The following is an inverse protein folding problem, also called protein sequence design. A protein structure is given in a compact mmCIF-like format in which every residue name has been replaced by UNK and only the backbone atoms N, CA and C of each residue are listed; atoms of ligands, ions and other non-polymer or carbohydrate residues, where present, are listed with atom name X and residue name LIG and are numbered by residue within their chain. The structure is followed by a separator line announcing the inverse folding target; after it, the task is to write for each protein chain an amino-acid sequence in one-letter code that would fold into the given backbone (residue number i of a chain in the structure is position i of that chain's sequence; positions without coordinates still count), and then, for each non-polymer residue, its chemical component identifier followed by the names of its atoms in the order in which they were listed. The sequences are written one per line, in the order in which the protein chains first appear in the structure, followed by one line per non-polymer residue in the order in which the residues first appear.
data_IF_136970979638
#
_entry.id   IF_136970979638
#
_cell.length_a   1.000
_cell.length_b   1.000
_cell.length_c   1.000
_cell.angle_alpha   90.00
_cell.angle_beta   90.00
_cell.angle_gamma   90.00
#
_symmetry.space_group_name_H-M   'P 1'
#
loop_
_entity.id
_entity.type
_entity.pdbx_description
1 polymer ?
#
# COMPACT_ATOMS: atom_id res chain seq x y z
N UNK A 1 -12.36 3.52 2.18
CA UNK A 1 -11.77 2.03 2.48
C UNK A 1 -10.40 1.98 3.91
N UNK A 2 -10.80 1.79 5.00
CA UNK A 2 -9.80 1.87 6.21
C UNK A 2 -9.65 0.67 6.78
N UNK A 3 -9.15 -0.22 6.92
CA UNK A 3 -8.72 -1.42 7.58
C UNK A 3 -9.21 -1.17 9.33
N UNK A 4 -9.95 -2.44 9.96
CA UNK A 4 -10.14 -2.35 11.77
C UNK A 4 -8.87 -2.38 11.72
N UNK A 5 -8.60 -1.54 13.14
CA UNK A 5 -7.79 -1.63 13.55
C UNK A 5 -7.87 -2.84 14.67
N UNK A 6 -6.80 -3.72 15.40
CA UNK A 6 -6.87 -4.88 16.29
C UNK A 6 -5.30 -4.75 16.91
N UNK A 7 -5.31 -5.66 18.30
CA UNK A 7 -4.56 -5.91 19.03
C UNK A 7 -3.74 -7.06 18.33
N UNK A 8 -2.36 -7.21 19.48
CA UNK A 8 -1.69 -8.80 19.48
C UNK A 8 -2.60 -9.67 20.17
N UNK A 9 -3.32 -10.01 20.92
CA UNK A 9 -4.40 -10.76 21.23
C UNK A 9 -5.96 -11.11 20.15
N UNK A 10 -5.79 -10.07 19.56
CA UNK A 10 -7.13 -10.99 18.31
C UNK A 10 -6.11 -11.20 17.39
N UNK A 11 -4.79 -10.83 16.99
CA UNK A 11 -3.98 -11.37 16.10
C UNK A 11 -3.63 -12.80 16.07
N UNK A 12 -3.65 -12.92 17.32
CA UNK A 12 -3.37 -14.83 17.93
C UNK A 12 -4.37 -15.80 17.76
N UNK A 13 -5.57 -14.90 17.92
CA UNK A 13 -6.50 -15.77 17.27
C UNK A 13 -6.97 -15.88 15.69
N UNK A 14 -6.35 -15.38 15.37
CA UNK A 14 -6.57 -15.46 13.86
C UNK A 14 -6.36 -17.31 13.04
N UNK A 15 -7.08 -17.08 11.99
CA UNK A 15 -6.30 -18.56 11.48
C UNK A 15 -5.27 -17.62 10.19
N UNK A 16 -4.53 -18.00 10.58
CA UNK A 16 -3.15 -17.66 9.88
C UNK A 16 -3.25 -18.06 8.06
N UNK A 17 -3.87 -19.07 7.96
CA UNK A 17 -3.95 -19.36 6.70
C UNK A 17 -4.89 -18.65 6.13
N UNK A 18 -6.26 -18.26 6.72
CA UNK A 18 -7.48 -17.28 6.17
C UNK A 18 -6.94 -15.56 5.58
N UNK A 19 -5.99 -15.65 5.87
CA UNK A 19 -5.25 -13.67 5.83
C UNK A 19 -3.88 -14.36 5.20
N UNK A 20 -3.78 -12.98 4.56
CA UNK A 20 -2.12 -12.55 4.03
C UNK A 20 -1.99 -11.16 4.30
N UNK A 21 -0.50 -10.89 5.31
CA UNK A 21 -0.17 -9.63 5.69
C UNK A 21 1.02 -9.01 4.24
N UNK A 22 0.95 -7.68 4.46
CA UNK A 22 1.43 -6.88 4.09
C UNK A 22 2.10 -6.00 4.54
N UNK A 23 3.10 -4.86 4.81
CA UNK A 23 3.43 -3.72 4.90
C UNK A 23 2.65 -2.86 5.39
N UNK A 24 2.31 -1.88 6.24
CA UNK A 24 1.87 -0.85 6.47
C UNK A 24 2.57 0.57 5.94
N UNK A 25 2.93 1.08 5.08
CA UNK A 25 4.20 2.10 5.05
C UNK A 25 3.32 3.27 5.32
N UNK A 26 3.99 4.34 6.05
CA UNK A 26 3.91 5.46 6.40
C UNK A 26 4.12 6.68 5.72
N UNK A 27 2.86 6.54 4.22
CA UNK A 27 2.99 7.70 3.48
C UNK A 27 2.16 8.48 2.74
N UNK A 28 1.48 8.71 1.87
CA UNK A 28 0.48 9.36 1.12
C UNK A 28 -0.50 8.08 0.57
N UNK A 29 -1.06 7.83 0.65
CA UNK A 29 -2.51 6.85 -0.60
C UNK A 29 -2.64 7.88 -1.57
N UNK A 30 -2.24 6.90 -2.73
CA UNK A 30 -2.43 7.72 -4.14
C UNK A 30 -3.11 6.74 -4.94
N UNK A 31 -4.55 6.84 -5.09
CA UNK A 31 -5.14 6.53 -6.36
C UNK A 31 -5.11 6.32 -8.07
N UNK A 32 -4.43 5.53 -8.34
CA UNK A 32 -3.51 5.97 -9.70
C UNK A 32 -4.29 5.37 -11.00
N UNK A 33 -4.43 6.03 -11.54
CA UNK A 33 -5.44 5.89 -13.36
C UNK A 33 -4.73 6.25 -14.50
N UNK A 34 -4.64 5.18 -14.77
CA UNK A 34 -3.92 5.18 -16.81
C UNK A 34 -4.78 5.65 -17.34
N UNK A 35 -4.66 6.83 -18.08
CA UNK A 35 -5.39 7.42 -19.73
C UNK A 35 -4.75 7.33 -20.55
N UNK A 36 -5.18 7.45 -21.64
CA UNK A 36 -4.24 7.24 -22.99
C UNK A 36 -2.93 7.29 -23.24
N UNK A 37 -2.46 8.22 -22.83
CA UNK A 37 -1.07 9.15 -22.97
C UNK A 37 -0.26 9.41 -21.33
N UNK A 38 -0.71 9.23 -20.46
CA UNK A 38 -0.30 9.45 -19.20
C UNK A 38 -1.16 8.97 -18.20
N UNK A 39 -0.36 8.10 -17.19
CA UNK A 39 -0.74 7.96 -15.63
C UNK A 39 -0.71 9.07 -14.79
N UNK A 40 -2.53 9.49 -14.21
CA UNK A 40 -2.94 10.49 -13.44
C UNK A 40 -3.19 9.87 -11.98
N UNK A 41 -2.33 10.48 -10.70
CA UNK A 41 -2.07 10.37 -9.69
C UNK A 41 -3.40 11.35 -8.52
N UNK A 42 -4.03 10.73 -7.51
CA UNK A 42 -4.72 11.41 -6.72
C UNK A 42 -4.31 12.07 -5.62
N UNK A 43 -4.62 12.48 -4.89
CA UNK A 43 -4.89 12.19 -2.79
C UNK A 43 -6.29 11.38 -2.84
N UNK A 44 -6.30 11.25 -1.23
CA UNK A 44 -7.34 10.00 -1.07
C UNK A 44 -8.69 11.20 -0.88
N UNK A 45 -8.08 12.68 -1.26
CA UNK A 45 -9.45 13.58 -1.13
C UNK A 45 -10.11 13.74 -2.89
N UNK A 46 -9.29 12.81 -3.81
CA UNK A 46 -9.14 13.03 -5.10
C UNK A 46 -8.67 14.32 -5.59
N UNK A 47 -8.07 14.87 -5.03
CA UNK A 47 -7.40 16.02 -5.78
C UNK A 47 -6.13 15.46 -6.75
N UNK A 48 -5.87 16.10 -7.59
CA UNK A 48 -4.85 16.13 -8.70
C UNK A 48 -3.25 15.76 -7.93
N UNK A 49 -2.76 14.87 -7.84
CA UNK A 49 -1.22 14.74 -7.30
C UNK A 49 0.05 14.73 -8.27
N UNK A 50 1.01 15.79 -7.96
CA UNK A 50 1.91 16.13 -9.26
C UNK A 50 3.14 15.78 -8.22
N UNK A 51 3.26 14.35 -9.46
CA UNK A 51 4.48 13.48 -8.77
C UNK A 51 6.14 14.17 -8.95
N UNK A 52 7.42 13.89 -8.14
CA UNK A 52 8.44 14.09 -8.88
C UNK A 52 8.57 13.70 -10.16
N UNK A 53 9.39 14.86 -11.16
CA UNK A 53 9.27 13.96 -12.57
C UNK A 53 9.91 13.16 -12.46
N UNK A 54 10.94 12.28 -12.49
CA UNK A 54 11.51 10.98 -12.28
C UNK A 54 10.41 10.02 -12.26
N UNK A 55 10.05 10.06 -11.28
CA UNK A 55 8.59 9.02 -10.83
C UNK A 55 7.39 8.69 -12.15
N UNK A 56 7.36 10.18 -12.16
CA UNK A 56 5.79 10.21 -12.78
C UNK A 56 6.61 9.35 -14.34
N UNK A 57 7.80 9.54 -14.82
CA UNK A 57 8.22 9.05 -16.22
C UNK A 57 8.44 7.71 -15.89
N UNK A 58 9.15 7.36 -14.90
CA UNK A 58 8.73 5.81 -14.33
C UNK A 58 7.69 4.87 -14.67
N UNK A 59 6.50 5.95 -13.91
CA UNK A 59 5.20 5.47 -14.03
C UNK A 59 4.11 5.67 -14.93
N UNK A 60 4.47 6.43 -16.52
CA UNK A 60 4.50 6.39 -17.47
C UNK A 60 4.90 5.25 -18.40
N UNK A 61 6.24 5.10 -18.12
CA UNK A 61 7.14 3.90 -18.84
C UNK A 61 6.53 2.18 -18.50
N UNK A 62 5.44 2.11 -17.63
CA UNK A 62 4.80 0.94 -17.33
C UNK A 62 4.18 0.84 -18.35
N UNK A 63 3.26 1.36 -19.15
CA UNK A 63 2.37 1.12 -20.12
C UNK A 63 1.45 0.46 -20.01
N UNK A 64 0.80 1.06 -18.90
CA UNK A 64 0.08 0.60 -18.04
C UNK A 64 -1.75 0.73 -19.03
N UNK A 65 -2.24 -0.13 -19.46
CA UNK A 65 -3.86 -0.30 -19.95
C UNK A 65 -4.62 1.04 -19.66
N UNK A 66 -5.10 1.35 -20.89
CA UNK A 66 -5.95 3.01 -20.67
C UNK A 66 -6.92 2.57 -19.82
N UNK A 67 -7.50 3.33 -18.76
CA UNK A 67 -8.60 2.80 -17.87
C UNK A 67 -8.34 2.33 -16.71
N UNK A 68 -7.00 1.67 -16.32
CA UNK A 68 -6.59 0.80 -15.50
C UNK A 68 -6.52 1.87 -14.09
N UNK A 69 -6.93 1.08 -12.96
CA UNK A 69 -7.07 1.66 -11.65
C UNK A 69 -6.43 1.51 -10.39
N UNK A 70 -5.24 1.66 -9.96
CA UNK A 70 -4.25 1.16 -8.81
C UNK A 70 -4.46 1.82 -7.57
N UNK A 71 -4.49 1.31 -6.48
CA UNK A 71 -4.29 1.82 -5.13
C UNK A 71 -3.22 1.53 -4.70
N UNK A 72 -2.87 2.65 -4.01
CA UNK A 72 -1.28 2.65 -3.41
C UNK A 72 -0.69 3.45 -2.53
N UNK A 73 0.51 3.91 -2.66
CA UNK A 73 1.18 4.69 -1.21
C UNK A 73 2.47 5.48 -2.23
N UNK A 74 2.40 6.78 -1.95
CA UNK A 74 3.85 7.31 -2.37
C UNK A 74 4.40 7.48 -0.89
N UNK A 75 6.06 7.22 -0.63
CA UNK A 75 6.71 7.17 0.38
C UNK A 75 7.91 7.20 0.64
N UNK A 76 8.68 7.70 1.11
CA UNK A 76 10.11 7.91 1.30
C UNK A 76 10.72 7.14 2.43
N UNK A 77 11.62 6.63 2.18
CA UNK A 77 12.79 5.84 2.97
C UNK A 77 13.93 6.66 3.92
N UNK A 78 13.88 8.19 3.72
CA UNK A 78 14.78 8.78 4.18
C UNK A 78 13.85 9.84 5.15
N UNK A 79 12.54 10.33 5.12
CA UNK A 79 11.54 11.15 5.95
C UNK A 79 9.88 10.17 6.17
N UNK A 80 9.64 10.60 7.69
CA UNK A 80 7.88 10.06 7.45
C UNK A 80 7.71 11.47 7.58
N UNK A 81 6.15 11.68 6.74
CA UNK A 81 5.22 12.33 7.06
C UNK A 81 4.84 12.84 5.63
N UNK A 82 3.89 13.88 5.93
CA UNK A 82 2.98 14.33 4.71
C UNK A 82 3.90 14.54 3.43
N UNK A 83 3.02 14.70 2.21
CA UNK A 83 3.22 15.15 0.88
C UNK A 83 4.83 16.35 0.88
N UNK A 84 4.52 17.11 1.34
CA UNK A 84 5.32 18.44 1.26
C UNK A 84 6.51 18.29 2.38
N UNK A 85 7.10 17.43 2.81
CA UNK A 85 7.80 16.78 3.13
C UNK A 85 8.46 15.71 2.39
N UNK A 86 7.86 15.20 1.55
CA UNK A 86 9.15 13.74 0.97
C UNK A 86 10.26 14.35 0.55
N UNK A 87 11.20 14.03 0.28
CA UNK A 87 12.60 14.63 -0.25
C UNK A 87 12.14 14.38 -1.99
N UNK A 88 12.33 15.39 -2.55
CA UNK A 88 12.45 14.83 -3.99
C UNK A 88 13.82 14.14 -4.64
N UNK A 89 13.02 12.67 -5.03
CA UNK A 89 14.34 12.07 -6.08
C UNK A 89 14.31 10.79 -5.08
N UNK A 90 13.91 10.77 -3.88
CA UNK A 90 13.77 9.81 -2.65
C UNK A 90 12.40 9.00 -2.47
N UNK A 91 11.53 8.90 -3.80
CA UNK A 91 10.47 9.06 -3.35
C UNK A 91 9.75 7.10 -3.73
N UNK A 92 9.15 6.81 -3.33
CA UNK A 92 8.76 5.05 -4.26
C UNK A 92 7.37 5.19 -4.17
N UNK A 93 6.82 4.14 -4.89
CA UNK A 93 5.49 3.68 -5.38
C UNK A 93 5.27 2.43 -4.90
N UNK A 94 4.46 2.13 -4.12
CA UNK A 94 3.95 0.68 -3.29
C UNK A 94 2.16 0.60 -3.83
N UNK A 95 2.21 -0.35 -4.80
CA UNK A 95 0.69 -0.70 -5.05
C UNK A 95 0.56 -1.78 -4.25
N UNK A 96 -0.86 -1.89 -3.72
CA UNK A 96 -1.16 -2.96 -2.71
C UNK A 96 -2.69 -3.42 -3.56
N UNK A 97 -3.43 -3.14 -4.82
CA UNK A 97 -4.56 -3.36 -5.02
C UNK A 97 -4.84 -2.82 -6.68
N UNK A 98 -5.52 -3.55 -7.45
CA UNK A 98 -6.26 -3.07 -8.25
C UNK A 98 -7.54 -3.15 -8.59
N UNK A 99 -8.07 -1.63 -8.99
CA UNK A 99 -9.33 -1.97 -9.20
C UNK A 99 -10.14 -2.27 -10.44
N UNK A 100 -9.27 -1.68 -11.11
CA UNK A 100 -9.71 -2.01 -12.61
C UNK A 100 -8.55 -2.46 -14.07
N UNK A 101 -8.51 -3.04 -14.25
CA UNK A 101 -7.64 -3.81 -15.52
C UNK A 101 -8.02 -2.81 -16.72
N UNK A 102 -7.50 -2.28 -17.22
CA UNK A 102 -7.85 -1.41 -18.52
C UNK A 102 -9.69 -0.93 -18.18
N UNK A 103 -10.52 -1.50 -19.18
CA UNK A 103 -11.95 -1.01 -18.96
C UNK A 103 -12.66 -1.69 -18.00
N UNK A 104 -11.89 -3.42 -18.02
CA UNK A 104 -12.64 -4.38 -16.95
C UNK A 104 -12.31 -4.14 -15.48
N UNK A 105 -13.59 -4.08 -15.06
CA UNK A 105 -13.46 -3.52 -13.14
C UNK A 105 -13.37 -5.13 -12.68
N UNK A 106 -12.50 -5.57 -11.78
CA UNK A 106 -11.88 -6.34 -11.14
C UNK A 106 -11.95 -6.26 -9.62
N UNK A 107 -13.03 -5.42 -9.31
CA UNK A 107 -12.95 -5.61 -7.49
C UNK A 107 -13.98 -5.98 -7.05
N UNK A 108 -14.58 -6.67 -7.46
CA UNK A 108 -15.31 -8.47 -6.96
C UNK A 108 -14.39 -9.43 -7.21
N UNK A 109 -12.95 -9.14 -7.80
CA UNK A 109 -12.53 -10.90 -7.94
C UNK A 109 -11.98 -11.01 -6.32
N UNK A 110 -11.22 -11.98 -6.53
CA UNK A 110 -10.77 -12.29 -5.04
C UNK A 110 -9.47 -11.64 -4.88
N UNK A 111 -8.89 -11.31 -3.50
CA UNK A 111 -7.73 -10.54 -3.32
C UNK A 111 -6.12 -10.67 -4.47
N UNK A 112 -6.67 -12.64 -4.23
CA UNK A 112 -5.34 -13.04 -4.89
C UNK A 112 -5.25 -12.45 -6.52
N UNK A 113 -6.65 -12.68 -7.32
CA UNK A 113 -7.00 -13.12 -8.52
C UNK A 113 -6.24 -11.17 -8.47
N UNK A 114 -6.71 -10.26 -8.14
CA UNK A 114 -6.18 -8.96 -8.10
C UNK A 114 -4.80 -8.76 -7.81
N UNK A 115 -4.48 -9.72 -6.90
CA UNK A 115 -2.66 -9.57 -6.87
C UNK A 115 -1.91 -10.22 -8.06
N UNK A 116 -2.24 -11.03 -8.58
CA UNK A 116 -1.76 -11.59 -9.85
C UNK A 116 -1.89 -10.56 -10.89
N UNK A 117 -2.85 -9.56 -11.18
CA UNK A 117 -3.60 -9.13 -12.03
C UNK A 117 -2.14 -7.91 -11.65
N UNK A 118 -2.21 -7.02 -10.83
CA UNK A 118 -0.86 -6.26 -10.49
C UNK A 118 0.14 -7.05 -10.25
N UNK A 119 0.60 -7.93 -10.43
CA UNK A 119 2.08 -8.54 -10.14
C UNK A 119 2.44 -8.22 -11.83
N UNK A 120 1.45 -8.60 -13.11
CA UNK A 120 1.30 -8.60 -14.27
C UNK A 120 1.60 -7.08 -14.86
N UNK A 121 0.91 -6.56 -14.24
CA UNK A 121 0.90 -4.81 -14.76
C UNK A 121 2.04 -4.32 -14.20
N UNK A 122 3.11 -4.86 -13.17
CA UNK A 122 3.93 -3.91 -12.93
C UNK A 122 5.34 -4.95 -13.29
N UNK A 123 5.40 -5.91 -14.10
CA UNK A 123 6.01 -7.12 -14.34
C UNK A 123 7.50 -5.95 -14.87
N UNK A 124 7.23 -5.09 -15.42
CA UNK A 124 8.65 -3.77 -15.90
C UNK A 124 8.61 -2.66 -15.12
N UNK A 125 7.95 -3.11 -13.78
CA UNK A 125 8.40 -1.73 -12.85
C UNK A 125 9.82 -1.48 -12.77
N UNK A 126 10.47 -0.58 -11.87
CA UNK A 126 11.53 0.29 -11.74
C UNK A 126 11.90 0.19 -10.12
N UNK A 127 13.36 -0.18 -9.66
CA UNK A 127 12.90 -0.45 -8.27
C UNK A 127 12.18 0.83 -7.38
N UNK A 128 11.79 1.50 -7.92
CA UNK A 128 11.23 3.02 -7.52
C UNK A 128 9.35 2.55 -7.24
N UNK A 129 9.14 1.88 -8.09
CA UNK A 129 7.70 1.25 -8.49
C UNK A 129 7.61 0.08 -8.06
N UNK A 130 6.76 -0.64 -7.16
CA UNK A 130 6.54 -1.76 -6.45
C UNK A 130 5.47 -2.25 -5.93
N UNK A 131 4.90 -3.28 -6.05
CA UNK A 131 3.86 -4.43 -5.43
C UNK A 131 4.35 -4.23 -4.01
N UNK A 132 3.00 -3.89 -3.19
CA UNK A 132 3.70 -4.61 -1.80
C UNK A 132 4.05 -5.75 -1.58
N UNK A 133 4.58 -6.35 -0.64
CA UNK A 133 5.24 -7.60 -0.58
C UNK A 133 4.24 -8.10 0.57
N UNK A 134 3.99 -9.54 -0.12
CA UNK A 134 3.06 -10.28 0.68
C UNK A 134 3.72 -11.19 1.81
N UNK A 135 3.31 -11.52 2.85
CA UNK A 135 3.59 -12.66 3.90
C UNK A 135 2.96 -13.48 4.23
N UNK A 136 3.45 -14.28 5.07
CA UNK A 136 2.40 -15.59 5.37
C UNK A 136 1.89 -14.54 6.93
N UNK A 137 1.00 -14.71 7.72
CA UNK A 137 0.35 -14.56 8.69
C UNK A 137 0.99 -15.01 9.66
N UNK A 138 1.93 -14.86 10.32
CA UNK A 138 2.75 -15.19 11.60
C UNK A 138 3.18 -14.55 12.75
N UNK A 139 3.79 -14.86 13.94
CA UNK A 139 3.88 -13.64 15.00
C UNK A 139 5.49 -13.88 14.73
N UNK A 140 6.52 -14.14 13.82
CA UNK A 140 7.85 -13.96 13.48
C UNK A 140 7.47 -13.31 12.43
N UNK A 141 6.96 -13.56 11.37
CA UNK A 141 7.06 -12.14 10.40
C UNK A 141 6.40 -10.79 10.44
N UNK A 142 5.50 -10.91 11.64
CA UNK A 142 5.11 -9.40 12.72
C UNK A 142 6.45 -9.21 13.34
N UNK A 143 7.19 -9.83 13.43
CA UNK A 143 7.87 -9.09 14.57
C UNK A 143 9.30 -8.82 13.79
N UNK A 144 9.32 -9.21 12.50
CA UNK A 144 10.75 -8.74 11.51
C UNK A 144 10.18 -7.52 11.05
N UNK A 145 8.89 -6.94 10.58
CA UNK A 145 8.42 -6.26 10.10
C UNK A 145 8.51 -4.89 11.26
N UNK A 146 8.10 -5.40 12.62
CA UNK A 146 8.40 -4.60 13.42
C UNK A 146 9.83 -3.98 13.84
N UNK A 147 10.50 -4.83 13.70
CA UNK A 147 11.64 -5.11 13.78
C UNK A 147 12.75 -3.58 13.08
N UNK A 148 12.15 -3.82 11.51
CA UNK A 148 12.66 -3.27 10.11
C UNK A 148 12.08 -2.00 10.15
N UNK A 149 10.79 -1.76 10.87
CA UNK A 149 10.52 -0.43 11.30
C UNK A 149 11.51 0.15 12.24
N UNK A 150 11.58 -0.13 13.07
CA UNK A 150 12.52 0.25 14.21
C UNK A 150 13.68 0.65 14.18
N UNK A 151 14.57 0.09 12.76
CA UNK A 151 15.32 0.03 12.82
C UNK A 151 15.73 1.85 12.41
N UNK A 152 14.97 1.92 11.22
CA UNK A 152 14.56 3.14 10.21
C UNK A 152 14.27 4.47 11.73
N UNK A 153 14.04 3.72 12.47
CA UNK A 153 13.22 4.74 13.36
C UNK A 153 14.95 5.72 14.20
N UNK A 154 15.79 4.94 14.16
CA UNK A 154 17.27 4.78 14.73
C UNK A 154 18.16 5.52 13.93
N UNK A 155 18.03 5.48 12.38
CA UNK A 155 18.90 6.18 11.80
C UNK A 155 20.00 5.13 10.99
N UNK A 156 19.24 3.82 11.06
CA UNK A 156 20.13 3.38 10.19
C UNK A 156 19.03 3.15 8.61
N UNK A 157 20.18 2.95 7.95
CA UNK A 157 19.28 3.12 6.43
C UNK A 157 18.58 1.80 5.67
N UNK A 158 17.25 2.01 5.43
CA UNK A 158 16.59 0.90 5.29
C UNK A 158 16.81 0.03 3.92
N UNK A 159 15.77 -0.81 3.73
CA UNK A 159 16.20 -1.69 2.02
C UNK A 159 14.66 -2.00 1.83
N UNK A 160 13.54 -1.98 3.29
CA UNK A 160 12.43 -2.35 2.81
C UNK A 160 11.50 -1.04 2.99
N UNK A 161 11.64 0.08 2.74
CA UNK A 161 11.17 1.21 3.06
C UNK A 161 10.61 1.74 4.29
N UNK A 162 9.48 2.70 4.56
CA UNK A 162 8.90 3.08 6.38
C UNK A 162 7.94 2.45 6.43
N UNK A 163 7.51 1.48 7.44
CA UNK A 163 6.51 0.63 8.01
C UNK A 163 6.26 1.40 9.28
N UNK A 164 4.80 1.25 9.07
CA UNK A 164 4.29 1.73 10.66
C UNK A 164 3.74 0.70 11.17
N UNK A 165 3.20 -0.73 10.86
CA UNK A 165 2.40 -1.72 10.96
C UNK A 165 2.52 -2.52 10.20
N UNK A 166 1.04 -3.46 9.96
CA UNK A 166 1.06 -4.18 9.20
C UNK A 166 -0.80 -4.10 8.40
N UNK A 167 -1.03 -4.69 7.63
CA UNK A 167 -2.45 -4.61 7.43
C UNK A 167 -2.63 -6.38 6.41
N UNK A 168 -3.64 -6.93 7.42
CA UNK A 168 -4.03 -8.50 6.71
C UNK A 168 -4.98 -8.19 6.27
N UNK A 169 -5.12 -9.00 4.95
CA UNK A 169 -6.52 -8.84 4.19
C UNK A 169 -6.68 -10.38 4.14
N UNK A 170 -8.20 -10.28 4.07
CA UNK A 170 -8.54 -11.80 4.38
C UNK A 170 -8.30 -12.94 2.66
N UNK A 171 -7.92 -13.66 2.59
CA UNK A 171 -8.35 -14.62 1.70
C UNK A 171 -9.49 -14.93 0.74
N UNK A 172 -9.53 -14.16 -0.46
CA UNK A 172 -10.93 -14.63 -1.39
C UNK A 172 -11.45 -13.27 -1.19
N UNK A 173 -11.43 -12.35 -0.47
CA UNK A 173 -11.99 -11.61 0.42
C UNK A 173 -12.34 -10.50 -1.69
N UNK A 174 -13.20 -9.78 -1.87
CA UNK A 174 -13.30 -8.80 -3.06
C UNK A 174 -12.88 -7.44 -2.40
N UNK A 175 -12.75 -6.70 -3.01
CA UNK A 175 -12.54 -5.11 -2.88
C UNK A 175 -13.78 -4.38 -2.66
N UNK A 176 -14.09 -3.96 -1.66
CA UNK A 176 -15.87 -3.18 -1.23
C UNK A 176 -15.60 -2.38 -1.19
N UNK A 177 -15.39 -1.48 -2.10
CA UNK A 177 -15.02 0.44 -2.69
C UNK A 177 -16.89 0.90 -1.95
N UNK A 178 -16.51 0.98 -0.97
CA UNK A 178 -17.97 1.92 -0.41
C UNK A 178 -17.54 3.63 -0.74
N UNK A 179 -18.52 3.79 -1.47
CA UNK A 179 -18.16 5.52 -1.71
C UNK A 179 -18.01 6.49 -0.47
N UNK A 180 -18.69 5.83 0.73
CA UNK A 180 -18.39 6.63 1.95
C UNK A 180 -16.86 6.59 2.95
N UNK A 181 -16.24 7.30 2.42
CA UNK A 181 -14.74 7.52 3.25
C UNK A 181 -14.73 6.93 4.56
N UNK A 182 -15.92 6.59 5.31
CA UNK A 182 -15.33 6.18 6.84
C UNK A 182 -15.82 5.00 6.92
N UNK A 183 -16.21 4.00 6.08
CA UNK A 183 -16.57 2.88 5.86
C UNK A 183 -15.56 1.50 6.31
N UNK A 184 -14.81 0.79 7.66
CA UNK A 184 -14.21 0.25 7.79
C UNK A 184 -14.23 -1.01 6.70
N UNK A 185 -13.63 -2.32 5.91
CA UNK A 185 -13.87 -2.56 5.83
C UNK A 185 -13.14 -4.10 6.20
N UNK A 186 -14.33 -4.89 6.72
CA UNK A 186 -14.37 -6.04 7.48
C UNK A 186 -13.56 -7.15 7.30
N UNK A 187 -13.15 -7.35 6.01
CA UNK A 187 -12.28 -8.51 5.71
C UNK A 187 -10.66 -7.59 5.83
N UNK A 188 -10.36 -6.63 6.16
CA UNK A 188 -9.07 -6.14 6.19
C UNK A 188 -8.54 -5.54 7.66
N UNK A 189 -7.84 -6.08 8.16
CA UNK A 189 -7.35 -5.87 9.63
C UNK A 189 -6.34 -4.86 9.84
N UNK A 190 -5.51 -4.20 10.60
CA UNK A 190 -4.46 -3.86 10.52
C UNK A 190 -4.25 -3.38 12.00
N UNK A 191 -2.30 -3.53 12.29
CA UNK A 191 -2.05 -3.46 13.64
C UNK A 191 -0.92 -2.38 12.86
N UNK A 192 -1.33 -1.39 14.15
CA UNK A 192 0.19 -0.06 14.30
C UNK A 192 1.30 -0.62 15.18
N UNK A 193 2.68 -0.56 14.64
CA UNK A 193 3.29 -0.66 16.07
C UNK A 193 3.06 0.94 17.08
N UNK A 194 3.48 0.56 17.98
CA UNK A 194 3.31 1.78 18.70
C UNK A 194 4.75 2.12 19.46
N UNK A 195 4.53 3.70 19.67
CA UNK A 195 5.61 4.22 19.28
C UNK A 195 6.06 4.80 18.14
N UNK A 196 6.16 4.09 17.16
CA UNK A 196 6.78 4.43 15.78
C UNK A 196 5.52 5.57 14.69
N UNK A 197 4.58 5.53 15.49
CA UNK A 197 4.00 6.57 15.09
C UNK A 197 3.84 8.07 16.03
N UNK A 198 4.15 9.19 15.53
CA UNK A 198 3.89 10.11 16.62
C UNK A 198 2.41 10.36 16.64
N UNK A 199 1.81 8.97 16.65
CA UNK A 199 0.35 9.21 16.74
C UNK A 199 -0.16 8.60 18.18
N UNK A 200 -0.07 8.92 19.45
CA UNK A 200 -0.46 8.15 20.55
C UNK A 200 -1.95 7.96 19.95
N UNK A 201 -2.65 6.74 20.73
CA UNK A 201 -3.79 6.33 20.36
C UNK A 201 -5.19 7.18 21.62
N UNK A 202 -5.51 8.48 21.27
CA UNK A 202 -6.38 9.18 21.69
C UNK A 202 -7.29 7.70 22.59
#
# INVERSE_FOLDING_TARGET
MKPVLINEKVFEGLDPLSYTMEPKFDGYRIPTIAGSDRVFTFTRQKNPLKLPATLQDELNSLNLPAGTVLDGEIWSPAKRGGWDNLPQGQCKLSFWDVIREGTKDVSSESIETRRQILTNLLSNSTPNIMQATVYAVSFENLRMLEQQAREVRDGQALRSGFIHGVVLKRNGSPRRDHACRSVEHPDWLKIVYRGLSGWAPR
#
